data_IF_773298437322
#
_entry.id   IF_773298437322
#
_cell.length_a   1.000
_cell.length_b   1.000
_cell.length_c   1.000
_cell.angle_alpha   90.00
_cell.angle_beta   90.00
_cell.angle_gamma   90.00
#
_symmetry.space_group_name_H-M   'P 1'
#
loop_
_entity.id
_entity.type
_entity.pdbx_description
1 polymer ?
#
# COMPACT_ATOMS: atom_id res chain seq x y z
N UNK A 1 -24.38 29.03 -13.73
CA UNK A 1 -23.88 27.77 -13.02
C UNK A 1 -24.42 28.36 -11.86
N UNK A 2 -24.78 27.37 -10.48
CA UNK A 2 -24.95 28.12 -9.28
C UNK A 2 -24.26 28.16 -8.42
N UNK A 3 -23.34 28.89 -7.68
CA UNK A 3 -22.52 29.10 -6.62
C UNK A 3 -22.44 28.20 -5.43
N UNK A 4 -23.58 27.33 -5.50
CA UNK A 4 -23.04 25.58 -4.45
C UNK A 4 -22.60 24.84 -5.33
N UNK A 5 -22.96 25.08 -6.94
CA UNK A 5 -22.30 23.85 -7.81
C UNK A 5 -21.10 23.83 -8.02
N UNK A 6 -20.60 25.14 -8.37
CA UNK A 6 -19.08 25.30 -7.89
C UNK A 6 -18.30 24.90 -6.86
N UNK A 7 -18.74 25.37 -5.59
CA UNK A 7 -18.09 24.83 -4.35
C UNK A 7 -17.98 23.63 -4.51
N UNK A 8 -19.01 22.97 -5.02
CA UNK A 8 -18.98 21.25 -5.02
C UNK A 8 -17.90 20.49 -6.03
N UNK A 9 -17.85 21.12 -6.71
CA UNK A 9 -17.02 20.93 -7.83
C UNK A 9 -15.46 21.08 -7.06
N UNK A 10 -15.07 22.38 -6.53
CA UNK A 10 -13.73 22.55 -6.07
C UNK A 10 -13.51 21.66 -5.02
N UNK A 11 -14.46 21.66 -4.37
CA UNK A 11 -14.29 20.56 -2.95
C UNK A 11 -14.08 18.75 -3.53
N UNK A 12 -14.67 18.29 -4.63
CA UNK A 12 -14.09 17.27 -5.46
C UNK A 12 -12.59 16.98 -6.18
N UNK A 13 -12.60 18.36 -6.78
CA UNK A 13 -11.19 18.49 -7.22
C UNK A 13 -10.01 18.49 -6.21
N UNK A 14 -10.42 19.16 -5.17
CA UNK A 14 -9.53 19.36 -4.08
C UNK A 14 -9.40 17.78 -3.73
N UNK A 15 -10.57 17.01 -3.28
CA UNK A 15 -10.47 15.82 -3.04
C UNK A 15 -9.64 14.57 -3.85
N UNK A 16 -9.89 14.85 -5.06
CA UNK A 16 -9.07 14.10 -6.15
C UNK A 16 -7.57 13.98 -6.20
N UNK A 17 -7.08 15.71 -5.75
CA UNK A 17 -5.92 16.04 -6.18
C UNK A 17 -5.20 15.09 -4.38
N UNK A 18 -5.78 15.47 -3.69
CA UNK A 18 -5.09 14.74 -2.15
C UNK A 18 -5.03 13.07 -2.75
N UNK A 19 -6.53 12.57 -3.04
CA UNK A 19 -6.49 11.31 -3.17
C UNK A 19 -4.93 10.59 -4.30
N UNK A 20 -4.49 11.61 -5.47
CA UNK A 20 -3.82 11.40 -6.32
C UNK A 20 -2.62 11.41 -5.54
N UNK A 21 -2.07 12.35 -4.86
CA UNK A 21 -1.01 12.61 -3.68
C UNK A 21 -0.77 11.28 -3.14
N UNK A 22 -1.85 10.72 -2.26
CA UNK A 22 -1.58 9.81 -1.34
C UNK A 22 -1.11 8.40 -2.58
N UNK A 23 -1.64 8.69 -3.21
CA UNK A 23 -1.39 6.97 -4.44
C UNK A 23 -0.07 7.68 -4.46
N UNK A 24 0.81 8.05 -4.69
CA UNK A 24 1.46 8.55 -5.29
C UNK A 24 2.57 8.35 -4.16
N UNK A 25 2.55 8.98 -3.19
CA UNK A 25 3.28 8.83 -2.21
C UNK A 25 3.69 7.26 -1.66
N UNK A 26 2.39 6.35 -1.20
CA UNK A 26 1.93 5.06 -1.33
C UNK A 26 2.95 4.09 -2.75
N UNK A 27 2.83 4.38 -3.70
CA UNK A 27 3.58 4.30 -4.52
C UNK A 27 5.26 4.00 -4.58
N UNK A 28 5.48 5.90 -4.15
CA UNK A 28 7.27 5.58 -3.83
C UNK A 28 7.50 4.79 -2.56
N UNK A 29 6.69 4.82 -1.81
CA UNK A 29 6.86 3.86 0.02
C UNK A 29 7.91 2.19 -1.42
N UNK A 30 6.14 1.73 -1.81
CA UNK A 30 6.35 0.84 -1.85
C UNK A 30 7.72 -0.06 -2.46
N UNK A 31 7.94 1.08 -3.66
CA UNK A 31 9.49 1.35 -3.94
C UNK A 31 10.73 0.73 -3.14
N UNK A 32 10.60 1.87 -2.61
CA UNK A 32 11.39 1.98 -1.26
C UNK A 32 12.01 0.64 -0.42
N UNK A 33 10.54 0.57 -0.19
CA UNK A 33 10.33 -0.89 0.21
C UNK A 33 10.80 -2.17 -0.25
N UNK A 34 11.15 -2.10 -2.00
CA UNK A 34 11.37 -3.04 -2.69
C UNK A 34 13.01 -2.83 -2.70
N UNK A 35 13.60 -1.98 -2.68
CA UNK A 35 14.49 -1.78 -2.31
C UNK A 35 15.50 -1.94 -1.70
N UNK A 36 14.79 -1.84 0.03
CA UNK A 36 16.00 -1.94 1.08
C UNK A 36 15.65 -3.55 1.44
N UNK A 37 14.28 -4.16 0.83
CA UNK A 37 14.43 -5.74 0.74
C UNK A 37 15.67 -6.31 -0.17
N UNK A 38 15.19 -5.37 -1.67
CA UNK A 38 16.77 -5.97 -2.41
C UNK A 38 18.19 -6.20 -2.17
N UNK A 39 18.80 -4.95 -1.26
CA UNK A 39 19.95 -5.20 -1.00
C UNK A 39 19.94 -5.13 0.72
N UNK A 40 19.13 -5.87 1.51
CA UNK A 40 19.26 -6.63 2.59
C UNK A 40 20.14 -7.58 2.83
N UNK A 41 21.39 -7.73 3.29
CA UNK A 41 22.22 -8.64 3.01
C UNK A 41 21.48 -10.35 3.91
N UNK A 42 20.42 -9.94 5.00
CA UNK A 42 19.74 -11.56 5.48
C UNK A 42 18.59 -11.50 4.92
N UNK A 43 18.50 -11.03 3.02
CA UNK A 43 16.73 -11.17 2.50
C UNK A 43 16.01 -12.49 2.91
N UNK A 44 16.30 -13.77 3.55
CA UNK A 44 15.50 -14.99 3.63
C UNK A 44 15.04 -14.41 4.68
N UNK A 45 15.59 -14.22 5.72
CA UNK A 45 15.58 -13.83 7.06
C UNK A 45 14.17 -13.03 7.38
N UNK A 46 14.26 -11.95 6.33
CA UNK A 46 13.53 -10.88 6.38
C UNK A 46 12.23 -11.32 6.33
N UNK A 47 12.37 -12.32 4.56
CA UNK A 47 11.29 -12.45 4.16
C UNK A 47 10.52 -13.87 5.00
N UNK A 48 11.41 -14.16 5.80
CA UNK A 48 10.39 -15.43 6.82
C UNK A 48 9.76 -14.03 7.75
N UNK A 49 10.52 -13.41 8.43
CA UNK A 49 10.08 -13.06 9.71
C UNK A 49 8.52 -11.89 9.12
N UNK A 50 8.53 -11.26 7.87
CA UNK A 50 7.53 -10.48 6.99
C UNK A 50 6.46 -11.44 7.18
N UNK A 51 6.49 -13.03 6.09
CA UNK A 51 5.49 -13.86 6.79
C UNK A 51 4.77 -14.02 7.87
N UNK A 52 5.57 -14.02 9.01
CA UNK A 52 5.23 -14.65 10.29
C UNK A 52 4.21 -13.29 11.07
N UNK A 53 4.67 -11.81 10.33
CA UNK A 53 3.91 -11.04 10.70
C UNK A 53 2.60 -10.83 10.54
N UNK A 54 2.34 -11.38 8.82
CA UNK A 54 1.74 -10.83 8.23
C UNK A 54 0.30 -10.93 9.36
N UNK A 55 -0.14 -12.33 9.28
CA UNK A 55 -1.12 -12.51 10.17
C UNK A 55 -1.83 -11.71 11.30
N UNK A 56 -0.80 -10.98 12.13
CA UNK A 56 -1.01 -10.26 13.32
C UNK A 56 -1.68 -8.97 12.74
N UNK A 57 -0.59 -8.63 11.25
CA UNK A 57 -1.23 -6.87 10.77
C UNK A 57 -2.68 -7.22 10.37
N UNK A 58 -2.69 -8.16 9.23
CA UNK A 58 -4.59 -7.97 8.76
C UNK A 58 -5.31 -8.15 10.24
N UNK A 59 -4.71 -8.98 11.36
CA UNK A 59 -5.81 -9.11 12.12
C UNK A 59 -5.93 -7.97 12.99
N UNK A 60 -4.82 -6.58 13.46
CA UNK A 60 -4.94 -5.40 13.69
C UNK A 60 -5.76 -4.69 13.06
N UNK A 61 -5.56 -4.68 11.88
CA UNK A 61 -6.57 -3.48 10.74
C UNK A 61 -7.90 -4.01 10.41
N UNK A 62 -8.28 -5.77 10.37
CA UNK A 62 -9.50 -5.49 10.02
C UNK A 62 -10.52 -4.91 9.63
N UNK A 63 -10.45 -4.00 11.30
CA UNK A 63 -11.80 -3.22 11.79
C UNK A 63 -11.48 -1.82 11.37
N UNK A 64 -10.56 -1.25 10.82
CA UNK A 64 -10.14 0.21 10.53
C UNK A 64 -10.76 0.68 9.50
N UNK A 65 -11.56 -0.44 8.90
CA UNK A 65 -12.39 0.17 8.03
C UNK A 65 -13.50 -1.02 7.60
N UNK A 66 -14.54 -0.36 6.06
CA UNK A 66 -15.53 -1.92 5.70
C UNK A 66 -15.08 -2.75 5.26
N UNK A 67 -15.70 -3.59 4.69
CA UNK A 67 -15.45 -4.84 4.03
C UNK A 67 -14.30 -4.36 3.27
N UNK A 68 -15.16 -3.38 2.08
CA UNK A 68 -14.22 -3.10 1.13
C UNK A 68 -12.58 -2.70 1.96
N UNK A 69 -12.05 -2.23 2.62
CA UNK A 69 -10.91 -1.92 3.12
C UNK A 69 -10.42 -3.23 3.22
N UNK A 70 -10.65 -3.93 3.93
CA UNK A 70 -10.25 -5.71 4.55
C UNK A 70 -9.94 -5.86 3.54
N UNK A 71 -10.83 -6.38 2.41
CA UNK A 71 -10.37 -6.93 1.18
C UNK A 71 -9.24 -6.30 0.62
N UNK A 72 -9.16 -5.02 0.44
CA UNK A 72 -7.90 -4.41 -0.18
C UNK A 72 -6.72 -4.03 0.38
N UNK A 73 -6.82 -4.09 1.82
CA UNK A 73 -5.68 -4.17 2.40
C UNK A 73 -5.10 -6.04 2.37
N UNK A 74 -5.86 -6.83 2.48
CA UNK A 74 -5.59 -8.20 2.28
C UNK A 74 -4.58 -8.23 0.74
N UNK A 75 -5.49 -7.93 -0.47
CA UNK A 75 -4.67 -7.74 -1.37
C UNK A 75 -3.58 -7.28 -1.79
N UNK A 76 -3.39 -5.71 -0.88
CA UNK A 76 -1.83 -5.16 -1.00
C UNK A 76 -1.02 -6.04 -0.07
N UNK A 77 -1.53 -6.73 0.83
CA UNK A 77 -0.34 -7.18 1.74
C UNK A 77 0.21 -9.12 0.92
N UNK A 78 -0.89 -9.49 -0.01
CA UNK A 78 -0.54 -10.42 -0.86
C UNK A 78 0.57 -10.14 -1.55
N UNK A 79 -0.07 -9.30 -2.57
CA UNK A 79 0.79 -8.23 -3.32
C UNK A 79 1.92 -7.77 -3.52
N UNK A 80 2.06 -8.00 -2.00
CA UNK A 80 3.49 -7.41 -1.32
C UNK A 80 4.31 -8.37 -1.11
N UNK A 81 3.98 -9.47 -0.53
CA UNK A 81 4.56 -10.72 0.31
C UNK A 81 5.03 -11.45 -1.27
N UNK A 82 4.08 -11.44 -2.13
CA UNK A 82 4.91 -11.97 -3.79
C UNK A 82 5.99 -11.39 -4.01
N UNK A 83 6.09 -10.01 -4.00
CA UNK A 83 7.64 -9.45 -5.06
C UNK A 83 8.24 -9.32 -3.70
N UNK A 84 8.23 -9.66 -2.33
CA UNK A 84 9.35 -9.64 -1.77
C UNK A 84 10.31 -11.54 -1.69
N UNK A 85 9.46 -11.99 -2.37
CA UNK A 85 9.66 -13.68 -2.30
C UNK A 85 10.45 -13.86 -3.76
N UNK A 86 10.25 -12.57 -4.85
CA UNK A 86 10.42 -12.57 -6.27
C UNK A 86 12.32 -12.38 -6.15
N UNK A 87 12.87 -13.60 -6.56
CA UNK A 87 14.44 -13.20 -6.87
C UNK A 87 14.55 -12.11 -8.06
N UNK A 88 15.37 -11.43 -7.52
CA UNK A 88 15.78 -10.08 -8.81
C UNK A 88 16.20 -11.08 -9.76
N UNK A 89 15.45 -10.58 -11.15
CA UNK A 89 16.19 -11.19 -12.71
C UNK A 89 17.19 -10.38 -12.45
N UNK A 90 18.35 -11.18 -11.96
CA UNK A 90 19.67 -10.26 -12.72
C UNK A 90 19.48 -10.31 -14.29
N UNK A 91 19.52 -8.46 -14.59
CA UNK A 91 20.34 -8.47 -15.92
C UNK A 91 21.18 -7.71 -16.11
#
# INVERSE_FOLDING_TARGET
MTPALNQLADRLQACEAELEAQRAYLKALEYGLRFSLATHPARAQLSDAWKHLLPSIAAKHRQDGGELFAAAFQQALTVLTEQIGEPSEQT
#
